data_IF_990808396367
#
_entry.id   IF_990808396367
#
_cell.length_a   1.000
_cell.length_b   1.000
_cell.length_c   1.000
_cell.angle_alpha   90.00
_cell.angle_beta   90.00
_cell.angle_gamma   90.00
#
_symmetry.space_group_name_H-M   'P 1'
#
loop_
_entity.id
_entity.type
_entity.pdbx_description
1 polymer ?
#
# COMPACT_ATOMS: atom_id res chain seq x y z
N UNK A 1 7.89 31.05 -16.85
CA UNK A 1 6.70 29.93 -16.56
C UNK A 1 6.84 28.73 -16.30
N UNK A 2 7.24 28.53 -15.01
CA UNK A 2 7.55 27.62 -14.64
C UNK A 2 6.90 27.30 -13.71
N UNK A 3 6.01 27.96 -12.47
CA UNK A 3 5.58 27.77 -11.58
C UNK A 3 4.22 27.14 -11.15
N UNK A 4 3.31 26.97 -12.94
CA UNK A 4 1.64 26.13 -12.62
C UNK A 4 2.35 24.95 -13.07
N UNK A 5 3.54 23.91 -13.29
CA UNK A 5 3.45 22.76 -13.44
C UNK A 5 3.55 22.08 -12.09
N UNK A 6 4.71 22.60 -11.74
CA UNK A 6 5.35 22.25 -9.57
C UNK A 6 4.33 22.43 -9.12
N UNK A 7 2.92 22.55 -9.08
CA UNK A 7 1.64 22.72 -8.31
C UNK A 7 0.77 21.39 -8.81
N UNK A 8 0.25 21.50 -9.98
CA UNK A 8 -0.37 20.08 -10.58
C UNK A 8 -0.23 18.95 -9.80
N UNK A 9 1.62 18.65 -10.36
CA UNK A 9 1.96 17.48 -9.97
C UNK A 9 2.24 17.02 -8.43
N UNK A 10 2.39 18.14 -7.69
CA UNK A 10 2.15 17.59 -6.28
C UNK A 10 1.02 17.37 -5.93
N UNK A 11 -0.22 18.08 -6.28
CA UNK A 11 -1.55 17.85 -5.96
C UNK A 11 -1.75 16.66 -6.18
N UNK A 12 -1.60 16.75 -7.55
CA UNK A 12 -1.83 14.82 -8.26
C UNK A 12 -1.21 13.98 -7.25
N UNK A 13 0.06 13.71 -6.98
CA UNK A 13 0.68 12.65 -6.03
C UNK A 13 -0.06 13.12 -5.11
N UNK A 14 -0.45 13.96 -4.45
CA UNK A 14 -1.06 13.74 -2.80
C UNK A 14 -2.43 12.93 -2.93
N UNK A 15 -3.31 13.06 -4.28
CA UNK A 15 -4.44 12.56 -4.22
C UNK A 15 -4.14 11.01 -4.61
N UNK A 16 -3.26 11.40 -5.33
CA UNK A 16 -3.37 9.19 -5.86
C UNK A 16 -2.48 8.63 -4.13
N UNK A 17 -1.79 9.56 -3.56
CA UNK A 17 -1.57 8.72 -2.23
C UNK A 17 -2.97 8.85 -1.38
N UNK A 18 -3.49 9.32 -1.09
CA UNK A 18 -4.71 9.32 -0.04
C UNK A 18 -5.68 8.54 -0.44
N UNK A 19 -5.81 8.51 -1.93
CA UNK A 19 -6.54 7.09 -2.53
C UNK A 19 -6.10 5.97 -2.02
N UNK A 20 -4.81 5.82 -2.71
CA UNK A 20 -3.69 4.31 -2.06
C UNK A 20 -4.31 3.88 -0.59
N UNK A 21 -4.44 5.19 0.31
CA UNK A 21 -3.99 4.69 1.92
C UNK A 21 -5.39 4.47 2.24
N UNK A 22 -6.09 4.94 1.50
CA UNK A 22 -7.80 4.77 1.39
C UNK A 22 -7.84 3.47 1.62
N UNK A 23 -7.66 3.13 0.28
CA UNK A 23 -8.06 1.52 0.09
C UNK A 23 -7.32 0.47 0.68
N UNK A 24 -5.90 0.60 1.10
CA UNK A 24 -5.07 0.17 2.14
C UNK A 24 -5.74 -0.53 3.50
N UNK A 25 -6.35 1.16 3.82
CA UNK A 25 -6.94 1.54 5.54
C UNK A 25 -7.86 0.36 5.34
N UNK A 26 -9.19 0.18 4.19
CA UNK A 26 -10.27 -0.37 3.84
C UNK A 26 -9.95 -2.42 3.80
N UNK A 27 -8.98 -2.43 3.41
CA UNK A 27 -8.37 -3.63 3.45
C UNK A 27 -8.09 -4.48 4.39
N UNK A 28 -6.97 -3.62 5.25
CA UNK A 28 -6.45 -3.93 6.82
C UNK A 28 -7.91 -4.17 7.85
N UNK A 29 -8.74 -3.28 7.41
CA UNK A 29 -9.89 -3.25 8.56
C UNK A 29 -10.65 -4.21 8.50
N UNK A 30 -11.22 -5.04 7.02
CA UNK A 30 -11.56 -6.19 6.75
C UNK A 30 -10.87 -7.37 7.09
N UNK A 31 -9.33 -7.54 6.84
CA UNK A 31 -8.94 -8.33 7.20
C UNK A 31 -8.71 -8.64 8.85
N UNK A 32 -8.43 -7.45 9.45
CA UNK A 32 -8.31 -7.52 10.90
C UNK A 32 -9.89 -7.86 11.48
N UNK A 33 -11.51 -7.75 11.05
CA UNK A 33 -12.36 -7.88 11.23
C UNK A 33 -12.57 -9.76 11.09
N UNK A 34 -11.59 -10.30 9.86
CA UNK A 34 -12.04 -11.85 9.80
C UNK A 34 -10.99 -12.23 10.53
N UNK A 35 -10.02 -12.00 11.05
CA UNK A 35 -8.91 -12.45 12.00
C UNK A 35 -9.76 -12.06 13.29
N UNK A 36 -10.26 -11.10 13.98
CA UNK A 36 -11.05 -11.37 15.38
C UNK A 36 -12.66 -12.19 15.05
N UNK A 37 -13.14 -12.44 14.28
CA UNK A 37 -14.54 -13.09 13.96
C UNK A 37 -13.71 -14.96 14.17
N UNK A 38 -12.39 -15.25 13.56
CA UNK A 38 -11.86 -16.48 14.18
C UNK A 38 -10.84 -16.30 15.16
N UNK A 39 -10.94 -15.49 15.97
CA UNK A 39 -10.49 -15.76 17.23
C UNK A 39 -9.05 -15.48 17.49
N UNK A 40 -8.30 -14.58 16.49
CA UNK A 40 -7.19 -14.07 16.13
C UNK A 40 -6.83 -12.72 16.61
N UNK A 41 -5.57 -12.76 17.61
CA UNK A 41 -5.21 -11.27 18.01
C UNK A 41 -4.44 -10.35 17.04
N UNK A 42 -5.20 -9.74 16.90
CA UNK A 42 -5.12 -8.67 15.86
C UNK A 42 -4.18 -7.46 16.31
N UNK A 43 -2.92 -6.74 16.11
CA UNK A 43 -2.83 -5.22 15.74
C UNK A 43 -2.35 -4.42 14.55
N UNK A 44 -2.86 -3.10 14.58
CA UNK A 44 -2.68 -2.45 12.95
C UNK A 44 -0.94 -1.88 13.79
N UNK A 45 -0.57 -1.67 13.16
CA UNK A 45 0.53 -0.88 13.13
C UNK A 45 1.23 0.03 11.80
N UNK A 46 1.86 1.09 12.25
CA UNK A 46 2.36 2.18 11.33
C UNK A 46 3.56 1.84 10.40
N UNK A 47 3.98 1.96 9.62
CA UNK A 47 4.87 1.40 8.92
C UNK A 47 5.23 2.94 7.64
N UNK A 48 6.46 3.09 7.47
CA UNK A 48 7.19 4.08 7.05
C UNK A 48 7.21 3.84 5.59
N UNK A 49 6.91 4.36 4.56
CA UNK A 49 6.89 4.45 3.32
C UNK A 49 7.82 5.50 2.92
N UNK A 50 8.14 4.95 1.76
CA UNK A 50 9.44 5.82 0.87
C UNK A 50 8.85 5.25 -0.60
N UNK A 51 8.38 6.54 -1.90
CA UNK A 51 8.16 5.98 -2.62
C UNK A 51 8.94 7.11 -3.69
N UNK A 52 8.97 6.77 -4.74
CA UNK A 52 9.57 7.94 -5.76
C UNK A 52 8.48 8.71 -6.38
N UNK A 53 7.35 8.58 -6.82
CA UNK A 53 6.85 9.30 -7.25
C UNK A 53 5.76 9.76 -6.54
N UNK A 54 5.37 9.18 -4.59
CA UNK A 54 4.05 9.79 -3.60
C UNK A 54 4.91 10.43 -2.35
N UNK A 55 6.22 10.52 -2.62
CA UNK A 55 7.43 11.03 -1.40
C UNK A 55 7.39 9.89 -0.34
N UNK A 56 7.37 10.31 1.07
CA UNK A 56 7.26 9.80 2.34
C UNK A 56 6.26 10.02 2.81
N UNK A 57 5.41 8.39 3.72
CA UNK A 57 4.29 8.39 4.03
C UNK A 57 4.67 7.39 4.61
N UNK A 58 3.44 7.30 5.70
CA UNK A 58 2.87 6.54 6.21
C UNK A 58 2.00 5.54 6.32
N UNK A 59 1.57 3.94 6.23
CA UNK A 59 0.77 2.88 5.92
C UNK A 59 0.41 1.91 6.96
N UNK A 60 -0.91 1.40 6.74
CA UNK A 60 -1.28 0.86 7.81
C UNK A 60 -0.89 -0.78 7.70
N UNK A 61 0.02 -1.32 8.43
CA UNK A 61 -0.16 -2.45 8.60
C UNK A 61 -0.35 -3.94 9.03
N UNK A 62 -0.68 -4.97 9.32
CA UNK A 62 -1.54 -5.82 10.21
C UNK A 62 -0.48 -6.88 10.63
N UNK A 63 -0.27 -7.16 12.29
CA UNK A 63 -0.15 -8.03 12.58
C UNK A 63 -1.05 -8.55 13.46
N UNK A 64 -1.12 -10.28 12.70
CA UNK A 64 -2.06 -11.54 13.68
C UNK A 64 -1.46 -12.28 13.94
N UNK A 65 -2.01 -13.05 15.02
CA UNK A 65 -1.44 -14.13 15.82
C UNK A 65 -2.41 -14.47 16.67
N UNK A 66 -2.26 -16.00 15.96
CA UNK A 66 -2.92 -17.50 16.90
C UNK A 66 -2.04 -18.57 17.11
N UNK A 67 -1.81 -19.02 18.86
CA UNK A 67 -0.90 -20.12 19.01
C UNK A 67 0.11 -19.47 18.32
N UNK A 68 1.45 -20.63 18.29
CA UNK A 68 2.53 -20.00 17.17
C UNK A 68 2.30 -19.51 15.74
N UNK A 69 1.36 -19.54 15.34
CA UNK A 69 1.51 -18.53 14.08
C UNK A 69 1.24 -17.33 14.08
N UNK A 70 2.16 -16.82 12.75
CA UNK A 70 1.97 -15.17 12.89
C UNK A 70 2.05 -14.92 11.51
N UNK A 71 1.20 -13.88 11.40
CA UNK A 71 0.90 -13.61 9.95
C UNK A 71 0.62 -12.09 9.66
N UNK A 72 1.60 -11.84 9.02
CA UNK A 72 1.49 -10.26 8.67
C UNK A 72 1.47 -9.56 7.23
N UNK A 73 0.03 -8.46 7.39
CA UNK A 73 0.33 -8.34 5.89
C UNK A 73 0.80 -6.61 6.07
N UNK A 74 1.40 -7.34 5.19
CA UNK A 74 2.67 -5.75 4.69
C UNK A 74 2.18 -5.12 3.51
N UNK A 75 2.32 -3.85 3.83
CA UNK A 75 2.58 -3.11 2.40
C UNK A 75 3.35 -3.01 1.68
N UNK A 76 3.85 -3.25 0.01
CA UNK A 76 5.30 -3.12 -0.04
C UNK A 76 5.73 -2.21 -1.06
N UNK A 77 4.45 -1.57 -1.89
CA UNK A 77 4.38 -0.22 -2.52
C UNK A 77 3.29 -0.32 -3.33
N UNK A 78 2.73 0.78 -3.72
CA UNK A 78 1.70 1.19 -4.61
C UNK A 78 2.00 0.36 -6.02
N UNK A 79 3.00 1.06 -6.84
CA UNK A 79 3.22 0.21 -7.85
C UNK A 79 4.97 -0.85 -7.45
N UNK A 80 5.06 -1.97 -7.29
CA UNK A 80 5.98 -3.09 -7.43
C UNK A 80 6.39 -3.39 -8.86
N UNK A 81 7.62 -3.46 -8.94
CA UNK A 81 7.78 -3.99 -10.22
C UNK A 81 7.56 -5.53 -10.15
N UNK A 82 6.66 -5.91 -11.40
CA UNK A 82 6.88 -7.24 -11.52
C UNK A 82 4.67 -7.42 -10.95
N UNK A 83 4.22 -6.47 -10.61
CA UNK A 83 2.52 -6.31 -10.63
C UNK A 83 1.84 -5.19 -11.35
N UNK A 84 2.29 -4.89 -12.41
CA UNK A 84 1.76 -4.38 -13.51
C UNK A 84 1.88 -5.64 -14.61
N UNK A 85 0.98 -5.25 -15.24
CA UNK A 85 0.90 -5.95 -16.88
C UNK A 85 1.96 -6.24 -17.57
N UNK A 86 3.20 -7.09 -17.46
CA UNK A 86 3.73 -7.32 -18.24
C UNK A 86 3.77 -7.20 -19.33
N UNK A 87 3.61 -6.36 -20.42
CA UNK A 87 3.67 -6.23 -21.72
C UNK A 87 5.33 -6.83 -22.11
N UNK A 88 5.26 -8.04 -22.15
CA UNK A 88 6.25 -8.81 -22.71
C UNK A 88 5.85 -8.64 -24.45
N UNK A 89 6.76 -7.20 -25.04
CA UNK A 89 6.92 -7.66 -25.86
C UNK A 89 7.88 -8.61 -26.87
N UNK A 90 7.19 -9.71 -26.64
CA UNK A 90 7.97 -10.67 -27.63
C UNK A 90 8.47 -10.04 -29.11
N UNK A 91 10.08 -10.55 -29.21
CA UNK A 91 10.79 -10.41 -29.96
C UNK A 91 10.72 -11.36 -30.80
N UNK A 92 9.93 -10.79 -31.95
CA UNK A 92 10.04 -12.21 -32.86
C UNK A 92 11.40 -11.66 -33.76
N UNK A 93 11.79 -12.68 -34.37
CA UNK A 93 13.24 -12.76 -35.09
C UNK A 93 12.98 -12.48 -36.49
#
# INVERSE_FOLDING_TARGET
MARTNMTDEAETAVTLRDEWLSRLSQLTAEVKTWGEQLDWSTRVISKKMNDSRLGRYEAPSLIMQKEATRVLLDPVARFAPGTGPTTSKETTR
#
